data_IF_842034990306
#
_entry.id   IF_842034990306
#
_cell.length_a   1.000
_cell.length_b   1.000
_cell.length_c   1.000
_cell.angle_alpha   90.00
_cell.angle_beta   90.00
_cell.angle_gamma   90.00
#
_symmetry.space_group_name_H-M   'P 1'
#
loop_
_entity.id
_entity.type
_entity.pdbx_description
1 polymer ?
#
# COMPACT_ATOMS: atom_id res chain seq x y z
N UNK A 1 -2.78 2.63 -5.78
CA UNK A 1 -2.99 4.70 -6.57
C UNK A 1 -2.84 4.67 -7.94
N UNK A 2 -1.26 4.46 -8.07
CA UNK A 2 -0.61 4.69 -9.56
C UNK A 2 -1.21 4.00 -10.51
N UNK A 3 -1.67 2.96 -10.48
CA UNK A 3 -2.39 2.04 -11.03
C UNK A 3 -3.86 2.26 -11.94
N UNK A 4 -4.45 3.07 -11.09
CA UNK A 4 -5.90 3.54 -11.70
C UNK A 4 -5.97 4.97 -11.74
N UNK A 5 -4.60 5.53 -11.65
CA UNK A 5 -4.73 6.84 -12.51
C UNK A 5 -3.52 6.87 -14.02
N UNK A 6 -3.17 5.47 -14.20
CA UNK A 6 -2.54 5.21 -15.22
C UNK A 6 -4.05 4.24 -16.53
N UNK A 7 -5.05 4.16 -15.69
CA UNK A 7 -6.36 3.90 -16.26
C UNK A 7 -7.17 5.07 -15.96
N UNK A 8 -6.58 6.43 -15.99
CA UNK A 8 -8.30 7.52 -16.33
C UNK A 8 -9.29 7.93 -15.56
N UNK A 9 -9.12 6.34 -14.15
CA UNK A 9 -9.97 7.14 -13.14
C UNK A 9 -10.71 7.98 -12.42
N UNK A 10 -11.59 8.68 -12.83
CA UNK A 10 -11.92 9.78 -11.94
C UNK A 10 -12.78 9.77 -10.40
N UNK A 11 -12.85 8.54 -10.08
CA UNK A 11 -13.55 8.04 -8.63
C UNK A 11 -12.71 6.90 -8.65
N UNK A 12 -12.54 6.48 -7.21
CA UNK A 12 -11.67 5.23 -6.59
C UNK A 12 -12.24 5.11 -5.24
N UNK A 13 -12.27 3.74 -5.14
CA UNK A 13 -12.55 3.41 -3.45
C UNK A 13 -11.76 2.33 -3.33
N UNK A 14 -10.51 2.84 -1.84
CA UNK A 14 -9.17 2.41 -2.06
C UNK A 14 -9.72 1.22 -0.73
N UNK A 15 -9.56 -0.05 -0.83
CA UNK A 15 -9.94 -1.03 0.18
C UNK A 15 -8.44 -1.72 0.93
N UNK A 16 -8.13 -1.29 2.11
CA UNK A 16 -6.81 -1.78 2.65
C UNK A 16 -6.85 -2.78 3.86
N UNK A 17 -6.46 -3.20 4.18
CA UNK A 17 -6.07 -4.40 5.65
C UNK A 17 -5.34 -3.88 6.54
N UNK A 18 -4.90 -2.81 6.21
CA UNK A 18 -4.41 -1.92 7.14
C UNK A 18 -4.83 -0.90 7.80
N UNK A 19 -5.54 -1.19 8.96
CA UNK A 19 -6.10 -0.17 9.94
C UNK A 19 -5.03 0.89 9.86
N UNK A 20 -4.34 1.31 10.17
CA UNK A 20 -2.88 2.23 10.50
C UNK A 20 -2.65 3.52 8.74
N UNK A 21 -2.71 2.69 7.68
CA UNK A 21 -2.71 3.11 6.96
C UNK A 21 -3.81 3.96 6.18
N UNK A 22 -4.93 3.34 5.94
CA UNK A 22 -6.56 3.51 5.99
C UNK A 22 -7.15 4.56 6.79
N UNK A 23 -6.42 4.94 8.40
CA UNK A 23 -6.68 5.65 9.13
C UNK A 23 -5.89 7.08 8.98
N UNK A 24 -4.80 6.81 8.74
CA UNK A 24 -3.58 8.12 7.81
C UNK A 24 -4.07 8.69 6.78
N UNK A 25 -4.51 7.85 6.01
CA UNK A 25 -4.40 8.03 4.93
C UNK A 25 -6.09 9.17 4.89
N UNK A 26 -6.86 9.01 5.95
CA UNK A 26 -8.36 9.76 6.00
C UNK A 26 -7.83 10.78 6.66
N UNK A 27 -6.96 10.97 7.94
CA UNK A 27 -6.39 12.02 8.50
C UNK A 27 -5.82 13.21 7.93
N UNK A 28 -5.09 13.03 6.52
CA UNK A 28 -4.19 13.58 6.00
C UNK A 28 -3.03 13.68 6.99
N UNK A 29 -2.79 13.30 8.05
CA UNK A 29 -1.42 13.38 9.04
C UNK A 29 -0.29 13.23 8.64
N UNK A 30 0.44 14.71 8.74
CA UNK A 30 2.16 14.60 8.38
C UNK A 30 3.00 14.20 9.65
N UNK A 31 2.80 12.95 9.62
CA UNK A 31 3.89 12.22 10.19
C UNK A 31 5.17 11.82 9.47
N UNK A 32 6.44 11.87 9.63
CA UNK A 32 7.45 11.60 9.34
C UNK A 32 8.45 10.63 9.80
N UNK A 33 7.11 9.69 10.93
CA UNK A 33 7.64 8.15 11.10
C UNK A 33 7.89 7.40 10.27
N UNK A 34 8.45 6.05 10.83
CA UNK A 34 8.73 4.90 9.40
C UNK A 34 7.10 4.78 8.77
N UNK A 35 7.04 5.15 7.41
CA UNK A 35 6.17 5.07 6.50
C UNK A 35 5.48 6.15 6.02
N UNK A 36 5.95 7.84 6.58
CA UNK A 36 5.87 8.69 6.04
C UNK A 36 6.12 9.27 4.62
N UNK A 37 6.92 8.71 3.65
CA UNK A 37 7.17 8.38 2.17
C UNK A 37 5.56 8.15 1.30
N UNK A 38 5.67 6.90 1.77
CA UNK A 38 4.25 6.29 1.40
C UNK A 38 3.34 6.83 1.75
N UNK A 39 2.82 7.58 2.68
CA UNK A 39 1.55 8.58 2.79
C UNK A 39 1.90 9.98 2.48
N UNK A 40 2.75 10.63 2.43
CA UNK A 40 3.21 11.38 1.05
C UNK A 40 2.62 11.08 -0.10
N UNK A 41 3.02 10.01 -1.03
CA UNK A 41 2.89 9.63 -1.95
C UNK A 41 1.06 9.51 -2.02
N UNK A 42 0.46 8.86 -1.26
CA UNK A 42 -0.75 8.80 -0.86
C UNK A 42 -1.73 10.06 -1.21
N UNK A 43 -1.22 11.16 -0.42
CA UNK A 43 -1.39 12.81 -0.56
C UNK A 43 -1.34 12.93 -1.92
N UNK A 44 -0.01 13.33 -2.04
CA UNK A 44 -0.13 13.39 -4.14
C UNK A 44 -1.03 12.85 -4.79
N UNK A 45 -1.43 11.73 -4.85
CA UNK A 45 -1.83 11.22 -5.47
C UNK A 45 -3.51 11.26 -5.67
N UNK A 46 -4.43 11.26 -4.19
CA UNK A 46 -5.49 11.91 -3.91
C UNK A 46 -5.91 13.23 -4.68
N UNK A 47 -4.89 14.05 -5.09
CA UNK A 47 -5.31 15.62 -5.34
C UNK A 47 -5.51 15.21 -7.04
N UNK A 48 -5.19 13.82 -7.65
CA UNK A 48 -5.62 13.55 -8.71
C UNK A 48 -6.96 13.01 -9.29
N UNK A 49 -7.88 12.57 -8.18
CA UNK A 49 -8.86 11.72 -8.28
C UNK A 49 -10.23 12.74 -8.38
N UNK A 50 -10.93 13.10 -9.13
CA UNK A 50 -12.20 13.85 -8.28
C UNK A 50 -13.14 13.36 -7.08
N UNK A 51 -12.89 11.90 -7.40
CA UNK A 51 -13.30 11.61 -5.68
C UNK A 51 -12.52 9.88 -5.03
N UNK A 52 -12.70 10.35 -3.62
CA UNK A 52 -11.84 8.92 -3.33
C UNK A 52 -12.16 8.78 -1.91
N UNK A 53 -12.29 7.59 -1.72
CA UNK A 53 -12.55 6.80 -0.73
C UNK A 53 -11.53 5.78 -0.02
N UNK A 54 -11.61 5.71 0.97
CA UNK A 54 -10.84 4.73 1.59
C UNK A 54 -11.19 3.92 2.87
N UNK A 55 -11.32 2.32 2.51
CA UNK A 55 -12.40 1.48 3.58
C UNK A 55 -11.46 0.39 4.06
N UNK A 56 -11.51 -0.15 5.14
CA UNK A 56 -10.62 -1.04 6.16
C UNK A 56 -11.40 -2.23 5.85
N UNK A 57 -10.83 -3.22 5.29
CA UNK A 57 -11.93 -4.45 4.81
C UNK A 57 -10.42 -5.65 5.49
N UNK A 58 -11.07 -6.52 6.27
CA UNK A 58 -10.37 -7.24 7.21
C UNK A 58 -9.44 -8.25 5.70
N UNK A 59 -8.24 -9.09 6.14
CA UNK A 59 -7.80 -9.98 5.18
C UNK A 59 -8.35 -10.69 4.50
N UNK A 60 -9.26 -11.47 5.20
CA UNK A 60 -10.06 -12.26 4.67
C UNK A 60 -10.67 -11.98 3.05
N UNK A 61 -11.17 -10.74 3.39
CA UNK A 61 -12.07 -10.00 2.36
C UNK A 61 -10.96 -9.22 1.38
N UNK A 62 -9.94 -9.14 1.90
CA UNK A 62 -8.53 -8.49 1.01
C UNK A 62 -6.89 -9.85 0.86
N UNK A 63 -7.84 -11.04 0.24
CA UNK A 63 -7.16 -12.09 0.39
C UNK A 63 -5.94 -12.18 -1.23
N UNK A 64 -7.24 -11.49 -2.18
CA UNK A 64 -6.40 -11.77 -3.59
C UNK A 64 -4.82 -10.70 -3.14
N UNK A 65 -4.97 -9.87 -2.53
CA UNK A 65 -4.28 -8.52 -2.90
C UNK A 65 -2.92 -8.86 -1.77
N UNK A 66 -3.34 -9.65 -0.80
CA UNK A 66 -2.26 -10.09 0.19
C UNK A 66 -1.08 -11.60 -0.59
N UNK A 67 -2.30 -12.34 -1.31
CA UNK A 67 -1.47 -13.35 -1.87
C UNK A 67 -0.38 -12.64 -3.04
N UNK A 68 -1.52 -11.63 -4.04
CA UNK A 68 -0.32 -11.07 -5.13
C UNK A 68 1.27 -10.43 -4.14
N UNK A 69 0.36 -9.58 -3.12
CA UNK A 69 1.94 -8.83 -2.53
C UNK A 69 2.86 -10.28 -2.00
N UNK A 70 2.36 -11.16 -1.21
CA UNK A 70 3.23 -12.30 -1.03
C UNK A 70 4.10 -12.96 -1.73
N UNK A 71 3.18 -13.07 -3.17
CA UNK A 71 4.03 -13.66 -3.91
C UNK A 71 4.97 -12.58 -5.01
N UNK A 72 5.10 -11.28 -4.91
CA UNK A 72 5.69 -10.56 -5.13
C UNK A 72 7.00 -10.71 -4.00
N UNK A 73 6.92 -10.56 -2.78
CA UNK A 73 7.77 -10.75 -2.16
C UNK A 73 8.56 -12.11 -1.97
N UNK A 74 7.93 -12.92 -2.07
CA UNK A 74 8.76 -14.10 -2.15
C UNK A 74 9.92 -13.99 -3.67
N UNK A 75 8.70 -13.61 -4.76
CA UNK A 75 9.74 -13.37 -6.13
C UNK A 75 11.18 -12.31 -5.95
N UNK A 76 10.77 -11.25 -5.30
CA UNK A 76 12.57 -10.31 -5.13
C UNK A 76 13.46 -11.17 -4.56
N UNK A 77 12.69 -12.34 -3.05
CA UNK A 77 13.25 -12.71 -2.20
C UNK A 77 14.25 -13.29 -3.07
N UNK A 78 13.62 -14.59 -3.97
CA UNK A 78 13.93 -15.11 -4.81
C UNK A 78 15.33 -14.69 -5.86
N UNK A 79 14.88 -13.38 -6.57
CA UNK A 79 16.15 -12.66 -7.31
C UNK A 79 16.86 -12.36 -6.36
N UNK A 80 17.10 -12.23 -4.86
CA UNK A 80 17.77 -11.81 -3.89
C UNK A 80 18.73 -12.73 -3.22
N UNK A 81 18.72 -13.98 -3.38
CA UNK A 81 19.17 -15.18 -3.57
C UNK A 81 20.60 -14.91 -4.22
N UNK A 82 21.09 -14.10 -5.02
CA UNK A 82 22.19 -14.20 -5.63
C UNK A 82 22.91 -13.03 -5.35
N UNK A 83 22.36 -12.33 -4.28
CA UNK A 83 22.85 -11.40 -3.33
C UNK A 83 22.70 -11.80 -2.20
N UNK A 84 23.73 -12.73 -1.27
CA UNK A 84 23.39 -12.48 0.32
C UNK A 84 23.29 -11.60 1.16
N UNK A 85 21.54 -11.41 1.68
CA UNK A 85 21.38 -10.72 2.66
C UNK A 85 20.70 -11.40 3.44
N UNK A 86 21.32 -12.04 4.16
CA UNK A 86 20.67 -12.46 5.51
C UNK A 86 20.16 -11.70 6.23
N UNK A 87 18.69 -11.38 6.62
CA UNK A 87 17.88 -10.58 7.37
C UNK A 87 17.18 -11.05 8.32
N UNK A 88 17.54 -11.56 9.51
CA UNK A 88 16.94 -12.56 10.41
C UNK A 88 16.37 -11.50 11.15
N UNK A 89 15.03 -11.03 11.17
CA UNK A 89 14.31 -10.53 12.32
C UNK A 89 13.24 -11.10 13.57
N UNK A 90 13.80 -12.18 13.93
CA UNK A 90 12.60 -12.58 15.34
C UNK A 90 12.24 -11.60 15.57
N UNK A 91 10.79 -12.02 16.32
CA UNK A 91 9.84 -11.26 17.18
C UNK A 91 10.44 -10.60 18.53
#
# INVERSE_FOLDING_TARGET
MLWSLNRVYSAVCFCGDSQLVIRRALENDVNHDRGGAVLEEVRKLKTSFASISFVFAPRRTNRAAHRVAQTTIASVATHMVDYHVFISIAL
#
